data_IF_047214445896
#
_entry.id   IF_047214445896
#
_cell.length_a   1.000
_cell.length_b   1.000
_cell.length_c   1.000
_cell.angle_alpha   90.00
_cell.angle_beta   90.00
_cell.angle_gamma   90.00
#
_symmetry.space_group_name_H-M   'P 1'
#
loop_
_entity.id
_entity.type
_entity.pdbx_description
1 polymer ?
#
# COMPACT_ATOMS: atom_id res chain seq x y z
N UNK A 1 -1.80 -13.14 -22.87
CA UNK A 1 -2.32 -12.40 -21.87
C UNK A 1 -1.72 -13.39 -20.32
N UNK A 2 -2.07 -12.75 -19.25
CA UNK A 2 -1.35 -12.77 -17.73
C UNK A 2 -1.81 -14.19 -17.18
N UNK A 3 -0.87 -14.87 -16.96
CA UNK A 3 -1.00 -16.32 -16.43
C UNK A 3 -1.54 -16.36 -14.86
N UNK A 4 -2.73 -17.35 -14.82
CA UNK A 4 -3.26 -18.12 -13.08
C UNK A 4 -1.47 -18.51 -12.34
N UNK A 5 -0.96 -18.06 -11.74
CA UNK A 5 0.02 -19.16 -11.24
C UNK A 5 -0.65 -20.16 -10.03
N UNK A 6 -0.77 -21.97 -10.29
CA UNK A 6 -0.96 -22.70 -9.24
C UNK A 6 -0.20 -22.91 -8.27
N UNK A 7 -0.64 -23.01 -7.22
CA UNK A 7 -0.18 -23.17 -5.78
C UNK A 7 -0.02 -24.14 -5.29
N UNK A 8 0.93 -24.99 -4.75
CA UNK A 8 1.01 -26.12 -3.86
C UNK A 8 1.31 -25.93 -2.55
N UNK A 9 0.28 -26.43 -1.97
CA UNK A 9 0.22 -26.02 -0.75
C UNK A 9 0.62 -27.18 0.12
N UNK A 10 1.56 -26.88 1.27
CA UNK A 10 1.91 -27.95 2.14
C UNK A 10 0.74 -28.96 2.43
N UNK A 11 0.81 -30.88 2.25
CA UNK A 11 -0.43 -31.26 2.91
C UNK A 11 -0.65 -31.02 4.07
N UNK A 12 -1.97 -30.99 4.36
CA UNK A 12 -2.75 -31.00 6.16
C UNK A 12 -2.39 -29.31 6.23
N UNK A 13 -1.78 -28.51 5.62
CA UNK A 13 -1.64 -26.93 5.91
C UNK A 13 -2.79 -25.98 5.03
N UNK A 14 -2.77 -24.41 5.89
CA UNK A 14 -3.86 -23.51 4.63
C UNK A 14 -2.29 -23.06 3.99
N UNK A 15 -1.04 -23.42 3.87
CA UNK A 15 0.12 -22.53 3.29
C UNK A 15 1.02 -23.49 2.47
N UNK A 16 1.54 -22.63 1.49
CA UNK A 16 2.66 -22.98 0.80
C UNK A 16 3.61 -21.73 0.73
N UNK A 17 5.04 -22.13 0.72
CA UNK A 17 6.25 -21.41 1.34
C UNK A 17 7.23 -21.73 0.34
N UNK A 18 7.69 -20.79 -0.27
CA UNK A 18 8.49 -20.66 -1.81
C UNK A 18 9.76 -19.31 -1.54
N UNK A 19 10.93 -19.35 -1.31
CA UNK A 19 12.23 -19.10 -1.71
C UNK A 19 12.81 -18.68 -2.85
N UNK A 20 13.01 -17.72 -3.56
CA UNK A 20 13.39 -17.41 -4.32
C UNK A 20 14.27 -15.80 -4.35
N UNK A 21 15.50 -15.67 -5.75
CA UNK A 21 16.37 -14.77 -6.14
C UNK A 21 15.41 -14.43 -7.10
N UNK A 22 14.75 -13.06 -7.46
CA UNK A 22 13.83 -12.87 -9.03
C UNK A 22 14.52 -11.25 -9.19
N UNK A 23 15.09 -11.69 -9.91
CA UNK A 23 15.41 -9.97 -10.89
C UNK A 23 14.11 -9.28 -11.87
N UNK A 24 13.31 -10.63 -12.28
CA UNK A 24 12.26 -10.10 -12.89
C UNK A 24 11.21 -11.31 -12.81
N UNK A 25 10.10 -10.79 -12.45
CA UNK A 25 8.74 -12.08 -12.76
C UNK A 25 7.40 -11.23 -13.19
N UNK A 26 7.52 -11.51 -14.00
CA UNK A 26 6.12 -11.32 -15.15
C UNK A 26 4.73 -10.92 -14.84
N UNK A 27 3.97 -9.65 -14.88
CA UNK A 27 2.82 -9.78 -14.55
C UNK A 27 2.38 -11.00 -14.12
N UNK A 28 1.59 -11.62 -13.25
CA UNK A 28 0.99 -12.80 -12.87
C UNK A 28 0.13 -12.26 -12.11
N UNK A 29 -1.18 -13.18 -11.65
CA UNK A 29 -2.26 -13.46 -10.34
C UNK A 29 -2.35 -14.52 -9.94
N UNK A 30 -3.15 -14.72 -8.03
CA UNK A 30 -3.35 -15.89 -7.89
C UNK A 30 -5.14 -15.80 -7.71
N UNK A 31 -5.77 -16.54 -7.75
CA UNK A 31 -7.04 -16.72 -7.25
C UNK A 31 -7.02 -18.00 -6.04
N UNK A 32 -8.33 -17.63 -5.24
CA UNK A 32 -8.09 -17.98 -3.99
C UNK A 32 -7.25 -17.85 -2.73
N UNK A 33 -6.00 -16.64 -2.73
CA UNK A 33 -4.93 -17.11 -2.36
C UNK A 33 -4.66 -15.71 -2.03
N UNK A 34 -4.00 -15.03 -0.30
CA UNK A 34 -3.23 -14.01 -0.03
C UNK A 34 -1.97 -14.32 -0.24
N UNK A 35 -0.65 -13.68 -0.84
CA UNK A 35 0.45 -13.55 -0.75
C UNK A 35 0.78 -12.93 0.26
N UNK A 36 2.15 -13.46 1.54
CA UNK A 36 2.58 -12.36 2.02
C UNK A 36 4.19 -12.63 1.69
N UNK A 37 4.85 -11.23 1.04
CA UNK A 37 5.94 -11.49 0.39
C UNK A 37 6.80 -10.43 1.82
N UNK A 38 7.96 -11.14 1.65
CA UNK A 38 9.32 -11.29 2.81
C UNK A 38 10.46 -10.87 2.18
N UNK A 39 11.06 -9.80 1.74
CA UNK A 39 12.20 -9.36 1.48
C UNK A 39 13.32 -10.01 2.63
N UNK A 40 13.94 -11.39 2.53
CA UNK A 40 15.36 -11.46 3.45
C UNK A 40 16.23 -10.26 2.89
N UNK A 41 16.67 -10.37 1.64
CA UNK A 41 18.47 -9.99 1.14
C UNK A 41 18.00 -8.72 0.03
N UNK A 42 18.54 -7.91 0.12
CA UNK A 42 18.34 -6.84 -1.72
C UNK A 42 17.42 -6.11 -1.36
N UNK A 43 17.05 -5.51 -2.48
CA UNK A 43 15.99 -4.82 -2.66
C UNK A 43 15.15 -5.08 -3.83
N UNK A 44 13.78 -5.13 -3.78
CA UNK A 44 12.54 -5.48 -5.19
C UNK A 44 11.74 -4.30 -4.83
N UNK A 45 10.76 -3.91 -6.22
CA UNK A 45 10.29 -3.21 -6.79
C UNK A 45 9.19 -4.42 -6.97
N UNK A 46 8.00 -4.16 -6.14
CA UNK A 46 6.70 -4.88 -6.79
C UNK A 46 5.87 -3.89 -6.87
N UNK A 47 5.13 -4.51 -7.94
CA UNK A 47 3.48 -3.47 -8.07
C UNK A 47 2.68 -4.17 -8.45
N UNK A 48 1.62 -4.13 -7.02
CA UNK A 48 -0.03 -4.79 -6.96
C UNK A 48 -0.92 -3.59 -7.63
N UNK A 49 -1.63 -4.04 -8.93
CA UNK A 49 -2.77 -3.40 -9.08
C UNK A 49 -1.92 -1.92 -9.26
N UNK A 50 -2.55 -0.78 -8.96
CA UNK A 50 -2.37 0.42 -9.06
C UNK A 50 -1.11 1.06 -8.22
N UNK A 51 -0.86 -0.62 -7.00
CA UNK A 51 -0.17 -0.23 -6.09
C UNK A 51 1.39 -0.34 -6.37
N UNK A 52 2.44 0.23 -5.50
CA UNK A 52 3.79 0.27 -6.35
C UNK A 52 4.76 0.15 -4.97
N UNK A 53 5.64 -0.92 -4.02
CA UNK A 53 6.18 -1.03 -3.32
C UNK A 53 7.98 -1.19 -3.51
N UNK A 54 8.27 -0.05 -2.91
CA UNK A 54 9.92 -0.20 -3.15
C UNK A 54 10.26 -1.08 -2.08
N UNK A 55 11.20 -1.82 -1.79
CA UNK A 55 11.29 -2.62 -0.68
C UNK A 55 12.39 -3.19 -0.72
N UNK A 56 13.15 -3.04 0.63
CA UNK A 56 14.11 -3.81 1.15
C UNK A 56 14.50 -4.85 2.43
N UNK A 57 15.71 -5.09 2.60
CA UNK A 57 15.54 -6.32 3.34
C UNK A 57 14.78 -6.20 4.49
N UNK A 58 13.99 -6.98 5.12
CA UNK A 58 13.42 -6.87 6.38
C UNK A 58 12.03 -6.24 5.85
N UNK A 59 11.80 -6.06 4.73
CA UNK A 59 10.32 -5.32 4.55
C UNK A 59 9.43 -6.62 4.22
N UNK A 60 8.03 -6.95 4.52
CA UNK A 60 7.42 -7.33 4.08
C UNK A 60 6.07 -6.90 3.43
N UNK A 61 5.22 -7.18 2.32
CA UNK A 61 4.11 -6.64 2.02
C UNK A 61 2.72 -8.11 1.30
N UNK A 62 1.77 -7.72 2.05
CA UNK A 62 0.62 -8.55 1.77
C UNK A 62 0.39 -8.29 -0.02
N UNK A 63 -0.21 -9.14 -0.74
CA UNK A 63 -0.86 -9.36 -1.90
C UNK A 63 -2.32 -9.75 -1.89
N UNK A 64 -3.17 -8.83 -2.14
CA UNK A 64 -4.49 -9.21 -2.23
C UNK A 64 -5.15 -10.58 -2.91
N UNK A 65 -5.96 -11.51 -2.51
CA UNK A 65 -6.68 -12.11 -3.93
C UNK A 65 -6.81 -11.98 -5.05
N UNK A 66 -6.40 -11.77 -6.17
CA UNK A 66 -6.66 -11.52 -7.70
C UNK A 66 -6.00 -10.41 -7.76
N UNK A 67 -4.80 -9.78 -6.86
CA UNK A 67 -4.19 -8.44 -7.31
C UNK A 67 -2.96 -9.07 -8.40
N UNK A 68 -3.45 -8.13 -9.64
CA UNK A 68 -2.32 -8.70 -10.73
C UNK A 68 -0.99 -7.77 -10.40
N UNK A 69 0.16 -8.67 -9.87
CA UNK A 69 1.37 -8.11 -9.55
C UNK A 69 2.53 -8.39 -10.39
N UNK A 70 3.53 -7.78 -10.36
CA UNK A 70 5.06 -8.17 -11.01
C UNK A 70 6.24 -7.66 -9.78
N UNK A 71 7.09 -8.24 -10.08
CA UNK A 71 8.09 -8.15 -9.65
C UNK A 71 9.70 -7.93 -10.47
N UNK A 72 10.70 -6.45 -9.58
CA UNK A 72 11.78 -6.70 -10.10
C UNK A 72 12.81 -6.35 -8.75
N UNK A 73 13.71 -7.40 -8.97
CA UNK A 73 14.97 -7.44 -7.64
C UNK A 73 16.10 -6.98 -7.86
N UNK A 74 16.92 -6.63 -7.18
CA UNK A 74 18.38 -6.82 -7.65
C UNK A 74 18.76 -8.24 -7.67
N UNK A 75 20.09 -8.52 -8.44
CA UNK A 75 20.81 -9.49 -8.85
C UNK A 75 20.87 -10.47 -7.52
N UNK A 76 20.96 -9.62 -6.33
CA UNK A 76 21.62 -10.52 -5.29
C UNK A 76 20.23 -10.71 -4.46
N UNK A 77 19.14 -10.33 -4.19
CA UNK A 77 18.43 -10.21 -3.57
C UNK A 77 17.41 -11.91 -3.02
N UNK A 78 16.96 -12.25 -2.14
CA UNK A 78 15.87 -13.46 -1.62
C UNK A 78 14.64 -12.83 -1.65
N UNK A 79 13.67 -13.54 -1.92
CA UNK A 79 12.46 -13.16 -1.67
C UNK A 79 11.65 -14.09 -1.12
N UNK A 80 10.94 -14.28 -0.03
CA UNK A 80 10.32 -15.19 1.01
C UNK A 80 8.93 -15.03 0.60
N UNK A 81 7.94 -15.86 -0.30
CA UNK A 81 6.67 -15.84 -0.33
C UNK A 81 5.73 -16.93 0.56
N UNK A 82 4.93 -16.40 1.47
CA UNK A 82 4.20 -17.60 1.88
C UNK A 82 2.92 -16.96 1.36
N UNK A 83 2.12 -18.15 0.81
CA UNK A 83 0.51 -18.25 -0.02
C UNK A 83 -0.20 -19.05 1.27
N UNK A 84 -1.32 -18.45 1.37
CA UNK A 84 -2.32 -18.59 1.78
C UNK A 84 -3.14 -18.95 1.68
N UNK A 85 -3.95 -20.51 1.15
CA UNK A 85 -5.40 -21.03 1.02
C UNK A 85 -6.74 -20.47 1.49
N UNK A 86 -7.11 -19.75 0.71
CA UNK A 86 -8.61 -19.17 0.89
C UNK A 86 -9.42 -20.70 1.02
N UNK A 87 -9.28 -20.73 0.46
CA UNK A 87 -10.24 -22.51 0.63
C UNK A 87 -10.31 -23.22 1.42
N UNK A 88 -9.54 -23.26 1.93
CA UNK A 88 -9.65 -23.96 3.24
C UNK A 88 -9.59 -22.67 4.80
N UNK A 89 -8.95 -21.68 4.66
CA UNK A 89 -9.26 -20.69 5.92
C UNK A 89 -10.51 -20.16 5.89
N UNK A 90 -11.86 -20.11 4.89
CA UNK A 90 -12.75 -19.53 4.64
C UNK A 90 -13.84 -20.99 5.97
N UNK A 91 -13.17 -21.40 5.69
CA UNK A 91 -14.20 -23.00 6.83
C UNK A 91 -13.87 -22.68 8.59
N UNK A 92 -13.21 -21.58 8.77
CA UNK A 92 -12.77 -20.90 10.02
C UNK A 92 -13.14 -19.35 9.83
N UNK A 93 -12.74 -19.31 9.07
CA UNK A 93 -12.95 -17.10 8.91
C UNK A 93 -14.13 -16.54 7.38
N UNK A 94 -15.41 -17.01 7.87
CA UNK A 94 -16.46 -16.48 7.11
C UNK A 94 -16.11 -15.17 6.33
N UNK A 95 -16.18 -14.84 5.14
CA UNK A 95 -15.90 -14.00 4.06
C UNK A 95 -14.54 -13.56 4.04
N UNK A 96 -13.38 -14.17 4.49
CA UNK A 96 -12.41 -14.18 4.44
C UNK A 96 -11.87 -13.81 2.95
N UNK A 97 -12.44 -14.36 2.03
CA UNK A 97 -11.82 -14.47 0.79
C UNK A 97 -12.37 -12.96 -0.20
N UNK A 98 -13.17 -12.24 0.62
CA UNK A 98 -13.71 -10.83 0.09
C UNK A 98 -13.31 -9.80 0.76
N UNK A 99 -12.26 -9.96 2.10
CA UNK A 99 -11.47 -8.87 2.85
C UNK A 99 -10.55 -8.60 1.80
N UNK A 100 -10.32 -7.14 2.32
CA UNK A 100 -8.68 -6.27 1.55
C UNK A 100 -8.12 -6.15 2.60
N UNK A 101 -6.94 -6.22 2.99
CA UNK A 101 -5.85 -5.95 3.49
C UNK A 101 -5.03 -5.02 3.12
N UNK A 102 -4.81 -4.25 3.99
CA UNK A 102 -3.45 -3.04 3.88
C UNK A 102 -2.40 -3.81 4.52
N UNK A 103 -1.61 -4.39 4.15
CA UNK A 103 -0.68 -4.68 5.43
C UNK A 103 0.99 -4.94 4.55
N UNK A 104 1.54 -3.80 4.76
CA UNK A 104 2.75 -3.45 4.52
C UNK A 104 3.96 -2.66 5.65
N UNK A 105 5.03 -3.31 5.41
CA UNK A 105 6.04 -3.01 6.58
C UNK A 105 6.64 -1.71 6.89
N UNK A 106 6.54 -1.06 5.97
CA UNK A 106 6.91 0.34 5.51
C UNK A 106 6.53 1.87 5.79
N UNK A 107 5.19 1.34 5.96
CA UNK A 107 3.94 2.16 6.12
C UNK A 107 3.28 2.49 7.37
N UNK A 108 3.52 1.58 8.00
CA UNK A 108 3.35 1.75 9.63
C UNK A 108 2.71 3.04 10.47
N UNK A 109 2.05 3.16 11.28
CA UNK A 109 1.87 3.78 12.13
C UNK A 109 2.62 3.38 13.45
N UNK A 110 2.74 4.13 14.49
CA UNK A 110 3.14 3.55 15.47
C UNK A 110 2.74 2.59 16.30
N UNK A 111 1.04 2.53 16.36
CA UNK A 111 -0.05 1.63 16.73
C UNK A 111 0.11 0.54 16.41
N UNK A 112 0.82 0.44 14.58
CA UNK A 112 0.34 -1.38 13.60
C UNK A 112 2.13 -2.09 14.25
N UNK A 113 2.85 -1.03 14.78
CA UNK A 113 4.35 -1.94 14.40
C UNK A 113 4.62 -2.56 15.33
N UNK A 114 4.23 -2.80 16.63
CA UNK A 114 4.02 -4.15 17.67
C UNK A 114 3.37 -5.17 16.62
N UNK A 115 2.05 -5.25 15.88
CA UNK A 115 1.80 -6.30 15.11
C UNK A 115 2.65 -6.73 14.13
N UNK A 116 2.96 -5.97 13.27
CA UNK A 116 4.24 -5.87 12.45
C UNK A 116 5.42 -6.75 12.95
N UNK A 117 6.03 -6.57 14.00
CA UNK A 117 6.68 -7.16 14.36
C UNK A 117 6.46 -8.91 14.62
N UNK A 118 4.88 -9.16 15.27
CA UNK A 118 4.61 -9.59 15.46
C UNK A 118 4.37 -10.92 14.38
N UNK A 119 3.98 -10.45 13.18
CA UNK A 119 3.60 -10.96 11.98
C UNK A 119 5.06 -11.58 11.40
N UNK A 120 6.43 -10.44 11.33
CA UNK A 120 7.83 -11.00 11.30
C UNK A 120 8.00 -12.24 12.17
N UNK A 121 7.43 -11.85 13.04
CA UNK A 121 7.34 -13.67 14.37
C UNK A 121 6.87 -14.80 13.32
N UNK A 122 5.54 -14.87 13.13
CA UNK A 122 5.37 -15.54 12.46
C UNK A 122 5.87 -15.83 10.97
N UNK A 123 6.04 -14.79 10.08
CA UNK A 123 6.88 -15.34 9.00
C UNK A 123 8.04 -16.26 9.40
N UNK A 124 8.75 -15.84 10.14
CA UNK A 124 10.32 -17.03 10.70
C UNK A 124 9.38 -18.25 10.96
N UNK A 125 8.45 -17.84 11.90
CA UNK A 125 8.08 -19.57 12.97
C UNK A 125 7.46 -20.36 11.33
N UNK A 126 6.73 -19.88 10.71
CA UNK A 126 6.34 -20.95 9.58
C UNK A 126 7.36 -20.86 8.07
N UNK A 127 8.32 -20.12 8.22
CA UNK A 127 9.42 -20.55 7.12
C UNK A 127 10.16 -21.52 7.44
N UNK A 128 10.51 -21.55 8.77
CA UNK A 128 11.88 -22.44 9.52
C UNK A 128 10.76 -23.93 9.82
N UNK A 129 9.48 -23.99 10.16
CA UNK A 129 9.10 -25.08 10.37
C UNK A 129 8.33 -25.95 9.24
N UNK A 130 8.19 -24.95 7.69
CA UNK A 130 7.46 -25.38 6.25
C UNK A 130 8.99 -25.94 6.01
N UNK A 131 10.17 -25.60 6.40
CA UNK A 131 11.34 -26.30 5.38
C UNK A 131 11.98 -27.00 6.49
N UNK A 132 11.44 -27.65 7.77
CA UNK A 132 12.09 -29.26 8.02
C UNK A 132 11.42 -30.40 7.82
N UNK A 133 11.88 -31.58 7.71
CA UNK A 133 11.92 -32.39 7.10
C UNK A 133 10.55 -33.14 8.21
N UNK A 134 10.64 -32.87 9.45
CA UNK A 134 9.69 -33.60 10.57
C UNK A 134 8.79 -32.24 10.51
N UNK A 135 8.05 -31.48 10.07
CA UNK A 135 7.41 -30.01 10.33
C UNK A 135 5.86 -30.46 11.14
N UNK A 136 6.00 -29.80 11.61
CA UNK A 136 4.61 -29.61 12.86
C UNK A 136 3.87 -29.09 11.73
N UNK A 137 2.70 -29.69 11.20
CA UNK A 137 1.88 -28.94 10.77
C UNK A 137 0.62 -28.46 11.62
N UNK A 138 0.40 -28.56 12.57
CA UNK A 138 -0.32 -28.12 13.62
C UNK A 138 0.20 -26.79 13.69
N UNK A 139 1.43 -26.65 14.50
CA UNK A 139 2.18 -25.47 14.51
C UNK A 139 2.17 -24.58 13.45
N UNK A 140 2.34 -25.01 12.30
CA UNK A 140 2.22 -23.87 11.06
C UNK A 140 0.52 -23.64 11.11
N UNK A 141 -0.19 -24.12 11.21
CA UNK A 141 -1.98 -23.81 11.40
C UNK A 141 -1.97 -22.90 11.99
N UNK A 142 -1.61 -23.38 12.86
CA UNK A 142 -1.69 -21.88 14.22
C UNK A 142 -1.58 -21.28 14.24
N UNK A 143 -0.46 -20.69 13.57
CA UNK A 143 0.69 -19.42 13.51
C UNK A 143 0.16 -18.58 12.27
N UNK A 144 -0.61 -19.29 11.15
CA UNK A 144 -1.48 -19.09 10.00
C UNK A 144 -2.83 -18.02 10.73
N UNK A 145 -3.51 -18.95 11.46
CA UNK A 145 -4.46 -18.36 12.15
C UNK A 145 -4.28 -16.94 12.67
N UNK A 146 -3.09 -17.15 13.58
CA UNK A 146 -2.99 -16.25 14.71
C UNK A 146 -2.59 -14.32 13.35
N UNK A 147 -2.12 -14.81 12.37
CA UNK A 147 -1.61 -14.28 11.07
C UNK A 147 -3.23 -13.49 10.58
N UNK A 148 -3.74 -14.63 10.37
CA UNK A 148 -4.81 -14.54 10.01
C UNK A 148 -5.91 -13.53 10.82
N UNK A 149 -5.74 -13.48 12.28
CA UNK A 149 -6.47 -12.76 13.24
C UNK A 149 -6.24 -11.51 13.49
N UNK A 150 -4.53 -11.10 13.04
CA UNK A 150 -4.23 -9.80 13.04
C UNK A 150 -4.60 -9.06 11.85
N UNK A 151 -4.72 -9.50 10.56
CA UNK A 151 -5.15 -9.12 9.36
C UNK A 151 -6.55 -8.59 9.34
N UNK A 152 -7.32 -9.62 10.14
CA UNK A 152 -9.36 -9.20 10.26
C UNK A 152 -8.77 -7.93 10.73
N UNK A 153 -8.24 -7.85 12.26
CA UNK A 153 -8.55 -7.07 13.23
C UNK A 153 -7.88 -5.86 13.23
N UNK A 154 -6.52 -5.99 12.26
CA UNK A 154 -5.47 -4.90 12.46
C UNK A 154 -5.58 -4.10 10.94
N UNK A 155 -5.38 -5.14 9.76
CA UNK A 155 -4.83 -3.92 8.51
C UNK A 155 -5.74 -4.49 7.53
N UNK A 156 -7.15 -5.21 8.12
CA UNK A 156 -8.56 -4.42 7.27
C UNK A 156 -8.67 -3.45 6.51
N UNK A 157 -9.02 -3.06 5.69
CA UNK A 157 -9.06 -1.78 5.11
C UNK A 157 -9.88 -0.83 5.69
N UNK A 158 -11.18 -1.44 6.83
CA UNK A 158 -11.42 -0.17 7.92
C UNK A 158 -11.03 0.21 8.97
N UNK A 159 -10.14 -0.73 9.33
CA UNK A 159 -9.18 -0.71 10.04
C UNK A 159 -8.33 0.51 10.19
N UNK A 160 -7.32 0.48 8.96
CA UNK A 160 -6.37 1.15 8.57
C UNK A 160 -6.69 2.57 8.36
N UNK A 161 -8.12 3.06 8.03
CA UNK A 161 -8.70 4.21 7.72
C UNK A 161 -8.93 4.96 8.94
N UNK A 162 -9.94 4.24 9.67
CA UNK A 162 -10.58 4.52 11.06
C UNK A 162 -10.10 4.78 12.29
N UNK A 163 -8.57 4.11 12.25
CA UNK A 163 -7.92 4.14 13.76
C UNK A 163 -8.82 4.00 15.27
N UNK A 164 -9.76 3.80 14.87
CA UNK A 164 -10.60 4.15 16.12
C UNK A 164 -11.15 2.27 16.55
N UNK A 165 -12.16 2.08 17.73
CA UNK A 165 -12.78 1.09 18.10
C UNK A 165 -13.48 0.85 17.20
N UNK A 166 -13.95 0.25 16.19
CA UNK A 166 -15.06 -0.22 15.68
C UNK A 166 -15.95 -1.71 16.33
N UNK A 167 -16.70 -1.08 16.44
CA UNK A 167 -17.55 -2.13 17.57
C UNK A 167 -17.98 -3.67 16.24
N UNK A 168 -17.80 -4.40 17.07
CA UNK A 168 -18.21 -6.13 16.11
C UNK A 168 -19.01 -6.12 15.21
N UNK A 169 -20.86 -5.36 15.68
CA UNK A 169 -21.76 -5.29 14.81
C UNK A 169 -20.96 -4.74 13.47
N UNK A 170 -20.64 -3.48 13.59
CA UNK A 170 -20.30 -2.39 12.33
C UNK A 170 -19.69 -3.01 11.87
N UNK A 171 -18.43 -4.05 12.02
CA UNK A 171 -17.69 -4.67 11.43
C UNK A 171 -18.23 -5.85 11.09
N UNK A 172 -19.34 -6.58 11.64
CA UNK A 172 -20.25 -7.62 10.55
C UNK A 172 -20.86 -7.05 9.50
N UNK A 173 -21.83 -5.62 9.98
CA UNK A 173 -22.44 -5.06 8.80
C UNK A 173 -21.28 -4.51 7.67
N UNK A 174 -20.11 -4.34 7.82
CA UNK A 174 -19.59 -3.60 6.38
C UNK A 174 -18.93 -5.01 6.00
N UNK A 175 -18.83 -6.03 6.48
CA UNK A 175 -18.44 -7.55 5.91
C UNK A 175 -19.42 -7.88 4.84
N UNK A 176 -20.70 -7.70 5.35
CA UNK A 176 -21.77 -8.27 4.83
C UNK A 176 -21.97 -7.52 3.13
N UNK A 177 -22.08 -6.15 3.62
CA UNK A 177 -21.93 -4.99 2.29
C UNK A 177 -20.93 -5.43 1.41
N UNK A 178 -19.70 -5.52 1.70
CA UNK A 178 -18.22 -6.07 1.72
C UNK A 178 -18.85 -7.13 0.13
N UNK A 179 -19.37 -8.23 0.72
CA UNK A 179 -19.90 -9.17 0.34
C UNK A 179 -20.73 -9.03 -0.96
N UNK A 180 -21.70 -8.33 -0.76
CA UNK A 180 -22.84 -8.06 -1.57
C UNK A 180 -22.22 -7.49 -2.87
N UNK A 181 -21.19 -6.39 -2.25
CA UNK A 181 -20.16 -5.83 -3.45
C UNK A 181 -19.63 -6.90 -4.25
N UNK A 182 -19.19 -7.83 -3.50
CA UNK A 182 -18.05 -8.93 -4.57
C UNK A 182 -19.05 -9.79 -5.27
N UNK A 183 -20.04 -9.71 -4.79
CA UNK A 183 -21.00 -11.17 -5.54
C UNK A 183 -21.71 -10.57 -6.87
N UNK A 184 -22.00 -9.26 -6.46
CA UNK A 184 -23.39 -8.50 -7.66
C UNK A 184 -22.44 -7.26 -8.13
N UNK A 185 -21.23 -6.84 -8.07
CA UNK A 185 -20.07 -5.80 -8.45
C UNK A 185 -20.50 -5.54 -10.38
N UNK A 186 -20.77 -6.64 -11.31
CA UNK A 186 -20.96 -6.62 -12.32
C UNK A 186 -22.63 -6.34 -12.59
N UNK A 187 -23.77 -6.08 -11.63
CA UNK A 187 -24.93 -5.77 -11.67
C UNK A 187 -25.25 -4.79 -11.32
N UNK A 188 -26.52 -4.38 -11.77
CA UNK A 188 -27.24 -3.32 -11.27
C UNK A 188 -27.08 -3.19 -9.83
N UNK A 189 -26.38 -2.62 -9.35
CA UNK A 189 -26.30 -2.70 -7.65
C UNK A 189 -26.28 -0.86 -7.66
N UNK A 190 -27.17 -0.96 -6.35
CA UNK A 190 -27.57 0.74 -5.74
C UNK A 190 -27.72 0.53 -3.77
N UNK A 191 -27.43 1.12 -3.58
CA UNK A 191 -26.59 1.47 -1.93
C UNK A 191 -28.55 1.29 -1.09
N UNK A 192 -29.31 1.63 -1.96
CA UNK A 192 -30.59 1.49 -1.39
C UNK A 192 -31.13 0.36 -1.17
N UNK A 193 -30.91 -0.66 -2.05
CA UNK A 193 -31.33 -2.11 -2.31
C UNK A 193 -30.00 -2.92 -1.06
N UNK A 194 -29.44 -2.72 -0.82
CA UNK A 194 -28.62 -3.02 0.49
C UNK A 194 -28.89 -2.62 1.86
N UNK A 195 -29.03 -1.35 1.52
CA UNK A 195 -30.42 -0.52 2.90
C UNK A 195 -31.31 -1.26 3.30
N UNK A 196 -32.14 -1.80 2.22
CA UNK A 196 -33.23 -2.88 2.32
C UNK A 196 -33.07 -4.25 2.85
N UNK A 197 -31.80 -4.64 2.77
CA UNK A 197 -31.46 -5.74 3.22
C UNK A 197 -30.50 -6.28 4.39
N UNK A 198 -30.26 -4.68 4.82
CA UNK A 198 -29.48 -4.47 6.29
C UNK A 198 -30.49 -3.94 7.44
N UNK A 199 -32.29 -4.22 7.26
CA UNK A 199 -33.04 -3.43 7.65
C UNK A 199 -32.55 -1.69 7.96
N UNK A 200 -32.24 -0.91 7.42
CA UNK A 200 -31.57 0.59 7.91
C UNK A 200 -32.09 1.10 6.69
N UNK A 201 -31.82 2.70 6.82
CA UNK A 201 -32.58 3.53 6.07
C UNK A 201 -31.55 4.19 4.93
N UNK A 202 -31.41 4.58 3.87
CA UNK A 202 -30.80 5.34 2.91
C UNK A 202 -29.60 5.73 3.61
N UNK A 203 -29.95 6.96 3.97
CA UNK A 203 -29.17 7.86 4.67
C UNK A 203 -28.34 7.41 5.72
N UNK A 204 -28.81 6.60 6.90
CA UNK A 204 -27.79 5.65 7.44
C UNK A 204 -26.79 5.03 6.85
N UNK A 205 -27.22 4.31 5.92
CA UNK A 205 -26.60 3.29 5.31
C UNK A 205 -25.34 3.98 4.20
N UNK A 206 -25.58 5.41 4.15
CA UNK A 206 -24.68 6.07 3.25
C UNK A 206 -23.50 6.97 4.41
N UNK A 207 -23.89 7.51 5.27
CA UNK A 207 -23.18 7.95 6.18
C UNK A 207 -22.33 6.71 6.72
N UNK A 208 -22.88 5.74 7.00
CA UNK A 208 -22.14 4.54 7.53
C UNK A 208 -21.44 3.76 6.68
N UNK A 209 -21.29 3.73 5.05
CA UNK A 209 -20.43 3.24 4.23
C UNK A 209 -19.31 4.53 4.26
N UNK A 210 -19.59 5.74 4.34
CA UNK A 210 -18.71 6.57 3.95
C UNK A 210 -17.44 6.22 5.60
N UNK A 211 -18.25 6.52 6.60
CA UNK A 211 -17.48 6.40 8.09
C UNK A 211 -16.76 5.38 7.93
N UNK A 212 -16.97 3.87 7.60
CA UNK A 212 -16.31 2.66 7.44
C UNK A 212 -15.06 2.86 6.14
N UNK A 213 -15.49 3.57 5.19
CA UNK A 213 -14.53 3.68 3.71
C UNK A 213 -13.95 4.79 3.50
N UNK A 214 -14.25 5.57 3.91
CA UNK A 214 -14.04 7.23 3.55
C UNK A 214 -14.04 7.37 2.42
N UNK A 215 -15.13 6.30 1.69
CA UNK A 215 -15.32 6.20 0.15
C UNK A 215 -16.96 6.36 -0.01
N UNK A 216 -17.71 7.22 -0.88
CA UNK A 216 -19.00 6.72 -1.16
C UNK A 216 -18.97 5.84 -2.28
N UNK A 217 -19.87 4.59 -1.79
CA UNK A 217 -20.50 3.74 -2.19
C UNK A 217 -20.27 3.13 -3.85
N UNK A 218 -20.76 4.44 -4.48
CA UNK A 218 -20.54 4.35 -5.79
C UNK A 218 -18.89 4.62 -6.75
N UNK A 219 -17.98 5.22 -5.56
CA UNK A 219 -16.89 5.10 -5.77
C UNK A 219 -16.12 3.62 -5.61
N UNK A 220 -16.64 3.09 -4.25
CA UNK A 220 -15.95 1.76 -3.99
C UNK A 220 -16.35 0.82 -4.95
N UNK A 221 -17.79 0.83 -5.61
CA UNK A 221 -17.83 -0.20 -6.50
C UNK A 221 -17.34 0.07 -8.13
N UNK A 222 -17.07 1.47 -8.28
CA UNK A 222 -16.74 1.58 -9.42
C UNK A 222 -14.92 1.19 -9.57
N UNK A 223 -14.59 1.80 -8.07
CA UNK A 223 -12.96 0.81 -7.83
C UNK A 223 -12.77 -0.34 -8.07
N UNK A 224 -13.71 -1.25 -7.31
CA UNK A 224 -13.72 -3.13 -7.76
C UNK A 224 -13.76 -3.46 -9.03
N UNK A 225 -15.01 -2.71 -9.74
CA UNK A 225 -15.54 -2.84 -11.12
C UNK A 225 -13.98 -2.57 -11.92
N UNK A 226 -12.89 -1.75 -11.36
CA UNK A 226 -11.60 -1.52 -12.34
C UNK A 226 -10.89 -2.48 -11.95
N UNK A 227 -10.49 -3.13 -11.04
CA UNK A 227 -9.80 -4.17 -10.42
C UNK A 227 -10.18 -5.33 -11.46
N UNK A 228 -11.34 -5.67 -11.60
CA UNK A 228 -12.17 -6.54 -12.14
C UNK A 228 -11.66 -6.51 -14.10
N UNK A 229 -11.61 -5.42 -14.01
CA UNK A 229 -11.79 -4.72 -15.33
C UNK A 229 -10.19 -4.92 -15.74
N UNK A 230 -9.35 -4.10 -15.09
CA UNK A 230 -7.68 -4.81 -15.08
C UNK A 230 -7.58 -6.20 -15.73
N UNK A 231 -8.02 -7.13 -14.84
CA UNK A 231 -7.88 -8.48 -14.80
C UNK A 231 -7.92 -9.15 -15.89
N UNK A 232 -9.49 -8.77 -16.64
CA UNK A 232 -9.74 -8.97 -17.73
C UNK A 232 -9.03 -8.20 -18.93
N UNK A 233 -8.97 -7.02 -18.93
CA UNK A 233 -7.87 -6.44 -19.67
C UNK A 233 -6.96 -7.19 -20.27
N UNK A 234 -5.84 -7.80 -19.20
CA UNK A 234 -4.61 -8.53 -19.37
C UNK A 234 -4.91 -9.97 -19.36
N UNK A 235 -5.44 -10.70 -18.96
CA UNK A 235 -6.10 -12.04 -19.03
C UNK A 235 -6.90 -12.44 -20.35
N UNK A 236 -7.56 -11.68 -20.76
CA UNK A 236 -8.17 -12.11 -22.36
C UNK A 236 -7.86 -11.26 -23.25
N UNK A 237 -8.30 -11.64 -24.49
CA UNK A 237 -8.38 -10.35 -25.58
C UNK A 237 -9.82 -10.20 -26.23
N UNK A 238 -10.82 -9.85 -25.01
CA UNK A 238 -11.79 -8.79 -24.76
C UNK A 238 -11.54 -7.06 -25.20
N UNK A 239 -12.25 -6.76 -26.32
CA UNK A 239 -12.72 -5.60 -26.55
C UNK A 239 -12.78 -4.79 -25.34
N UNK A 240 -12.47 -3.64 -24.88
CA UNK A 240 -12.42 -2.43 -23.54
C UNK A 240 -14.33 -2.17 -23.54
N UNK A 241 -14.90 -2.51 -24.62
CA UNK A 241 -16.66 -2.31 -24.88
C UNK A 241 -16.92 -3.51 -23.97
N UNK A 242 -16.74 -4.54 -24.53
CA UNK A 242 -16.70 -5.86 -23.47
C UNK A 242 -16.47 -6.12 -22.41
N UNK A 243 -15.12 -5.71 -21.58
CA UNK A 243 -14.62 -5.98 -20.55
C UNK A 243 -15.84 -4.55 -19.40
N UNK A 244 -16.05 -3.68 -20.20
CA UNK A 244 -16.93 -2.41 -19.83
C UNK A 244 -18.03 -3.27 -19.34
N UNK A 245 -18.93 -3.64 -20.26
CA UNK A 245 -19.97 -4.55 -20.04
C UNK A 245 -20.17 -5.78 -18.89
N UNK A 246 -19.09 -6.70 -19.30
CA UNK A 246 -19.00 -7.97 -18.19
C UNK A 246 -18.78 -7.50 -16.71
N UNK A 247 -17.89 -6.13 -16.33
CA UNK A 247 -17.82 -5.30 -15.37
C UNK A 247 -18.80 -4.94 -14.98
N UNK A 248 -19.70 -4.21 -15.45
CA UNK A 248 -21.31 -3.50 -14.61
C UNK A 248 -20.75 -1.97 -15.03
N UNK A 249 -20.32 -1.79 -16.29
CA UNK A 249 -20.00 -0.17 -15.94
C UNK A 249 -21.25 -0.58 -17.16
N UNK A 250 -22.13 1.19 -16.98
CA UNK A 250 -23.40 1.18 -17.92
C UNK A 250 -22.89 2.20 -19.03
N UNK A 251 -21.72 2.30 -19.14
CA UNK A 251 -21.17 3.02 -20.61
C UNK A 251 -19.70 2.96 -20.87
N UNK A 252 -19.09 2.36 -21.80
CA UNK A 252 -17.69 2.48 -21.71
C UNK A 252 -16.76 3.56 -21.25
N UNK A 253 -17.24 4.64 -21.72
CA UNK A 253 -16.65 6.19 -20.82
C UNK A 253 -16.28 5.91 -19.63
N UNK A 254 -16.98 5.36 -18.87
CA UNK A 254 -16.72 5.26 -17.31
C UNK A 254 -15.53 3.64 -17.19
N UNK A 255 -15.04 3.06 -17.77
CA UNK A 255 -14.28 2.85 -17.68
C UNK A 255 -12.81 2.92 -18.07
N UNK A 256 -12.38 4.39 -18.89
CA UNK A 256 -11.55 5.11 -19.37
C UNK A 256 -11.62 6.36 -18.07
N UNK A 257 -12.67 6.61 -17.39
CA UNK A 257 -12.55 7.63 -16.40
C UNK A 257 -11.98 6.80 -15.05
N UNK A 258 -12.28 5.96 -14.80
CA UNK A 258 -12.14 5.01 -13.74
C UNK A 258 -10.46 4.95 -13.62
N UNK A 259 -10.28 4.28 -15.03
CA UNK A 259 -9.04 4.03 -15.11
C UNK A 259 -7.64 5.00 -14.75
N UNK A 260 -8.30 5.80 -15.53
CA UNK A 260 -7.27 7.72 -15.46
C UNK A 260 -6.78 7.34 -13.59
N UNK A 261 -8.50 7.52 -13.24
CA UNK A 261 -8.64 7.78 -11.58
C UNK A 261 -7.47 6.57 -10.75
N UNK A 262 -7.70 5.62 -11.08
CA UNK A 262 -7.23 4.61 -10.21
C UNK A 262 -5.76 4.31 -10.63
N UNK A 263 -5.52 4.14 -12.16
CA UNK A 263 -3.98 3.47 -12.78
C UNK A 263 -3.37 4.56 -13.08
N UNK A 264 -3.89 5.98 -13.83
CA UNK A 264 -3.41 7.29 -13.66
C UNK A 264 -3.42 7.13 -15.04
N UNK A 265 -3.70 6.06 -16.15
CA UNK A 265 -3.57 5.72 -17.39
C UNK A 265 -4.64 5.01 -17.91
N UNK A 266 -4.75 5.45 -19.63
CA UNK A 266 -6.29 4.63 -19.97
C UNK A 266 -5.84 3.35 -20.21
N UNK A 267 -7.12 2.22 -19.98
CA UNK A 267 -6.56 0.81 -20.39
C UNK A 267 -6.00 0.13 -21.55
N UNK A 268 -6.00 1.26 -22.27
CA UNK A 268 -4.87 1.01 -23.94
C UNK A 268 -3.56 0.96 -23.38
N UNK A 269 -3.39 1.93 -22.35
CA UNK A 269 -1.83 2.46 -22.37
C UNK A 269 -1.57 1.50 -20.92
N UNK A 270 -2.19 0.93 -19.98
CA UNK A 270 -2.05 -0.01 -19.15
C UNK A 270 -1.62 -1.28 -19.64
N UNK A 271 -2.51 -1.28 -20.78
CA UNK A 271 -2.07 -2.92 -21.33
C UNK A 271 -1.04 -3.15 -22.04
N UNK A 272 -0.34 -1.81 -22.69
CA UNK A 272 0.75 -1.73 -23.57
C UNK A 272 2.28 -1.66 -22.58
N UNK A 273 1.56 -1.02 -21.57
CA UNK A 273 2.99 -1.49 -20.33
C UNK A 273 3.23 -2.77 -20.23
N UNK A 274 2.11 -3.36 -19.51
CA UNK A 274 2.33 -4.42 -18.61
C UNK A 274 2.36 -5.58 -20.22
N UNK A 275 2.30 -5.60 -21.67
CA UNK A 275 2.85 -6.58 -22.35
C UNK A 275 4.15 -6.25 -22.63
N UNK A 276 4.85 -4.79 -22.83
CA UNK A 276 6.31 -4.89 -22.26
C UNK A 276 7.17 -5.59 -21.06
N UNK A 277 6.57 -5.45 -19.96
CA UNK A 277 7.07 -6.50 -18.83
C UNK A 277 6.98 -8.06 -19.60
N UNK A 278 5.76 -8.24 -19.78
CA UNK A 278 5.39 -9.47 -20.31
C UNK A 278 6.67 -10.28 -21.35
N UNK A 279 7.35 -9.33 -22.29
CA UNK A 279 8.12 -9.45 -23.36
C UNK A 279 9.37 -9.60 -22.64
N UNK A 280 9.86 -9.13 -21.54
CA UNK A 280 10.99 -9.02 -20.58
C UNK A 280 11.33 -10.36 -20.04
N UNK A 281 9.92 -11.20 -20.11
CA UNK A 281 10.19 -12.63 -19.22
C UNK A 281 10.61 -12.61 -17.92
N UNK A 282 10.60 -13.79 -17.07
CA UNK A 282 10.71 -14.00 -16.08
C UNK A 282 12.14 -14.28 -15.82
N UNK A 283 12.72 -14.40 -14.91
CA UNK A 283 14.25 -14.52 -14.51
C UNK A 283 14.03 -14.73 -12.78
N UNK A 284 14.05 -15.84 -12.60
CA UNK A 284 14.08 -16.34 -11.15
C UNK A 284 14.60 -17.57 -11.03
N UNK A 285 15.18 -18.29 -9.93
CA UNK A 285 15.69 -18.88 -9.03
C UNK A 285 15.16 -19.26 -7.71
N UNK A 286 14.98 -20.75 -8.03
CA UNK A 286 14.06 -21.06 -6.72
C UNK A 286 15.15 -22.05 -5.91
N UNK A 287 14.95 -21.56 -4.71
CA UNK A 287 15.86 -22.62 -3.58
C UNK A 287 14.99 -23.21 -3.23
N UNK A 288 15.98 -25.13 -3.11
CA UNK A 288 15.61 -25.78 -2.32
C UNK A 288 15.10 -25.55 -0.47
N UNK A 289 13.82 -25.78 0.01
CA UNK A 289 13.79 -25.40 1.17
C UNK A 289 14.39 -25.70 2.08
N UNK A 290 15.26 -27.36 2.36
CA UNK A 290 16.23 -27.66 3.08
C UNK A 290 18.00 -26.93 2.96
N UNK A 291 17.97 -26.84 1.38
CA UNK A 291 19.25 -26.03 1.01
C UNK A 291 18.98 -24.93 1.21
N UNK A 292 18.09 -23.61 1.00
CA UNK A 292 17.44 -22.65 2.01
C UNK A 292 18.29 -22.42 3.11
N UNK A 293 17.34 -23.11 4.17
CA UNK A 293 17.79 -23.50 5.52
C UNK A 293 18.89 -23.54 5.38
N UNK A 294 19.75 -24.60 5.04
CA UNK A 294 21.40 -24.87 5.27
C UNK A 294 22.24 -23.72 5.04
N UNK A 295 21.73 -23.11 4.51
CA UNK A 295 22.53 -21.67 3.44
C UNK A 295 22.54 -20.51 4.48
N UNK A 296 21.69 -20.01 4.43
CA UNK A 296 21.20 -19.08 5.19
C UNK A 296 20.76 -18.98 6.74
N UNK A 297 20.45 -20.23 7.52
CA UNK A 297 20.40 -20.97 8.82
C UNK A 297 19.16 -19.82 9.39
N UNK A 298 18.70 -20.58 10.35
CA UNK A 298 17.55 -20.30 10.88
C UNK A 298 17.99 -18.50 11.84
N UNK A 299 18.99 -18.71 12.43
CA UNK A 299 19.83 -17.48 12.75
C UNK A 299 20.05 -16.17 12.06
N UNK A 300 20.18 -16.09 10.89
CA UNK A 300 20.21 -15.05 9.69
C UNK A 300 18.97 -15.03 9.50
N UNK A 301 17.89 -15.62 9.43
CA UNK A 301 16.40 -15.49 9.58
C UNK A 301 15.94 -14.83 10.66
N UNK A 302 16.13 -15.04 11.46
CA UNK A 302 16.26 -14.08 12.88
C UNK A 302 16.91 -12.76 13.15
N UNK A 303 17.61 -13.01 12.57
CA UNK A 303 18.69 -11.95 12.75
C UNK A 303 17.90 -10.38 11.79
N UNK A 304 17.49 -10.36 10.64
CA UNK A 304 16.54 -9.99 9.52
C UNK A 304 15.72 -9.46 10.34
N UNK A 305 15.23 -10.24 11.16
CA UNK A 305 13.81 -9.77 11.88
C UNK A 305 14.23 -8.93 13.09
N UNK A 306 15.33 -9.44 13.47
CA UNK A 306 15.59 -8.23 15.11
C UNK A 306 16.61 -7.03 14.72
N UNK A 307 16.63 -6.71 13.34
CA UNK A 307 17.07 -5.48 12.81
C UNK A 307 16.20 -4.61 13.75
N UNK A 308 16.74 -4.06 14.51
CA UNK A 308 15.91 -2.68 15.12
C UNK A 308 16.04 -1.36 14.13
N UNK A 309 15.44 -1.22 13.39
CA UNK A 309 14.95 -0.16 12.46
C UNK A 309 16.46 0.53 11.61
N UNK A 310 16.03 -0.25 10.69
CA UNK A 310 16.28 0.76 9.53
C UNK A 310 14.81 0.59 9.03
N UNK A 311 13.85 1.28 9.77
CA UNK A 311 13.08 1.97 9.74
C UNK A 311 12.97 3.74 8.95
N UNK A 312 13.87 3.54 7.73
CA UNK A 312 14.00 4.55 6.48
C UNK A 312 12.27 4.33 6.29
N UNK A 313 11.82 5.82 6.34
CA UNK A 313 10.54 6.27 6.22
C UNK A 313 10.99 6.21 4.59
N UNK A 314 10.38 5.07 4.04
CA UNK A 314 10.41 5.36 2.41
C UNK A 314 9.45 6.37 1.67
N UNK A 315 9.59 6.72 1.02
CA UNK A 315 8.91 8.06 0.18
C UNK A 315 7.65 7.81 0.72
N UNK A 316 6.79 9.12 0.81
CA UNK A 316 5.48 9.17 0.62
C UNK A 316 4.78 8.79 -0.62
N UNK A 317 5.44 8.21 -1.54
CA UNK A 317 5.29 7.64 -3.09
C UNK A 317 4.27 6.35 -2.89
N UNK A 318 4.80 5.62 -2.32
CA UNK A 318 4.71 3.86 -1.49
C UNK A 318 3.45 4.29 -0.97
N UNK A 319 3.25 4.83 0.43
CA UNK A 319 2.42 5.37 1.17
C UNK A 319 1.00 5.99 0.19
N UNK A 320 1.38 6.32 -0.88
CA UNK A 320 0.39 7.45 -1.52
C UNK A 320 -0.82 6.78 -2.32
N UNK A 321 -0.53 5.15 -2.55
CA UNK A 321 -1.61 4.83 -3.61
C UNK A 321 -3.09 4.56 -2.95
N UNK A 322 -3.00 4.38 -1.66
CA UNK A 322 -4.41 4.41 -1.08
C UNK A 322 -4.40 5.72 -0.60
N UNK A 323 -3.13 6.54 -0.33
CA UNK A 323 -3.70 7.66 0.19
C UNK A 323 -3.85 8.73 -1.18
N UNK A 324 -3.20 8.39 -2.35
CA UNK A 324 -3.78 8.99 -3.60
C UNK A 324 -5.34 8.46 -4.07
N UNK A 325 -5.56 7.24 -3.88
CA UNK A 325 -6.76 7.31 -3.95
C UNK A 325 -7.80 8.47 -2.80
N UNK A 326 -7.55 8.24 -1.86
CA UNK A 326 -7.94 9.39 -0.35
C UNK A 326 -8.13 10.91 -1.24
N UNK A 327 -6.73 11.16 -1.39
CA UNK A 327 -6.05 12.37 -1.42
C UNK A 327 -6.35 13.05 -2.98
N UNK A 328 -6.66 12.03 -3.81
CA UNK A 328 -7.24 12.44 -5.17
C UNK A 328 -8.52 12.85 -4.99
N UNK A 329 -9.53 11.66 -4.41
CA UNK A 329 -11.45 12.49 -4.11
C UNK A 329 -10.92 13.97 -3.63
N UNK A 330 -9.84 14.14 -2.45
CA UNK A 330 -10.12 15.29 -1.79
C UNK A 330 -9.61 16.39 -2.79
N UNK A 331 -8.09 16.63 -3.39
CA UNK A 331 -8.07 17.28 -4.93
C UNK A 331 -9.29 18.02 -5.77
N UNK A 332 -9.78 16.39 -6.20
CA UNK A 332 -10.83 16.73 -7.27
C UNK A 332 -11.96 17.38 -7.14
N UNK A 333 -12.37 17.41 -6.15
CA UNK A 333 -13.63 17.66 -5.73
C UNK A 333 -14.03 19.28 -5.84
N UNK A 334 -12.99 19.71 -5.45
CA UNK A 334 -12.61 21.50 -5.04
C UNK A 334 -11.60 22.17 -5.40
N UNK A 335 -11.64 22.56 -6.36
CA UNK A 335 -10.84 24.01 -6.89
C UNK A 335 -10.10 24.66 -5.96
N UNK A 336 -9.48 25.48 -5.81
CA UNK A 336 -8.49 25.94 -4.73
C UNK A 336 -8.59 26.40 -3.51
N UNK A 337 -9.91 26.93 -3.49
CA UNK A 337 -10.95 27.28 -2.19
C UNK A 337 -10.93 26.20 -1.17
N UNK A 338 -10.35 24.77 -1.24
CA UNK A 338 -10.65 23.67 -0.40
C UNK A 338 -9.56 23.25 0.06
N UNK A 339 -8.54 23.81 -0.05
CA UNK A 339 -7.40 23.49 0.30
C UNK A 339 -7.08 23.17 2.34
N UNK A 340 -8.12 24.27 2.96
CA UNK A 340 -8.18 24.79 4.25
C UNK A 340 -9.42 23.88 5.16
N UNK A 341 -10.06 23.87 4.29
CA UNK A 341 -11.47 23.13 4.98
C UNK A 341 -11.11 21.65 5.07
N UNK A 342 -10.31 21.04 4.02
CA UNK A 342 -10.22 19.59 3.53
C UNK A 342 -9.18 19.02 4.68
N UNK A 343 -8.31 20.03 4.92
CA UNK A 343 -7.24 19.38 5.53
C UNK A 343 -8.19 19.12 7.12
N UNK A 344 -9.03 19.87 7.81
CA UNK A 344 -9.54 20.06 9.07
C UNK A 344 -10.83 19.02 8.84
N UNK A 345 -11.68 18.81 7.43
CA UNK A 345 -12.28 17.29 7.73
C UNK A 345 -11.92 16.06 7.46
N UNK A 346 -10.66 16.17 6.79
CA UNK A 346 -9.68 14.63 6.87
C UNK A 346 -9.42 14.22 8.34
N UNK A 347 -8.86 15.48 8.66
CA UNK A 347 -8.83 15.44 10.31
C UNK A 347 -9.81 14.96 11.64
N UNK A 348 -10.93 15.36 10.82
CA UNK A 348 -11.91 15.35 11.71
C UNK A 348 -12.47 13.22 11.26
N UNK A 349 -12.49 13.30 10.04
CA UNK A 349 -13.07 11.95 9.56
C UNK A 349 -11.97 10.60 9.27
N UNK A 350 -10.95 11.14 9.48
CA UNK A 350 -9.98 10.00 9.21
C UNK A 350 -8.40 9.65 10.52
N UNK A 351 -8.70 10.42 11.05
CA UNK A 351 -8.19 10.40 12.36
C UNK A 351 -6.63 10.75 12.13
N UNK A 352 -6.38 11.69 11.22
CA UNK A 352 -5.14 11.97 10.33
C UNK A 352 -4.26 12.86 11.33
N UNK A 353 -2.93 12.41 11.46
CA UNK A 353 -1.92 12.55 12.07
C UNK A 353 -1.37 13.71 12.17
N UNK A 354 -0.70 13.07 10.76
CA UNK A 354 0.47 13.48 9.93
C UNK A 354 -0.22 14.54 8.16
N UNK A 355 0.55 15.50 7.77
CA UNK A 355 0.40 16.38 6.89
C UNK A 355 1.57 16.21 5.99
N UNK A 356 1.68 16.11 4.22
CA UNK A 356 3.09 15.99 3.98
C UNK A 356 2.38 17.19 3.30
N UNK A 357 3.85 18.09 3.16
CA UNK A 357 4.12 18.96 1.98
C UNK A 357 4.83 19.01 1.21
N UNK A 358 5.15 18.74 0.02
CA UNK A 358 5.89 19.20 -0.70
C UNK A 358 6.40 20.55 -1.04
N UNK A 359 7.13 21.13 -0.81
CA UNK A 359 7.94 22.25 -1.51
C UNK A 359 8.22 22.58 -2.70
N UNK A 360 7.75 23.04 -3.31
CA UNK A 360 7.50 23.51 -4.94
C UNK A 360 8.28 23.93 -5.12
N UNK A 361 8.34 23.21 -6.65
CA UNK A 361 9.66 22.97 -7.50
C UNK A 361 9.54 24.71 -8.71
N UNK A 362 9.33 25.00 -8.38
CA UNK A 362 8.62 26.56 -9.21
C UNK A 362 9.03 27.39 -8.65
N UNK A 363 9.07 28.48 -9.24
CA UNK A 363 9.38 30.55 -9.04
C UNK A 363 8.64 30.41 -8.42
N UNK A 364 7.44 30.27 -8.21
CA UNK A 364 5.95 30.46 -8.15
C UNK A 364 6.28 30.65 -6.29
N UNK A 365 6.82 30.47 -5.46
CA UNK A 365 7.14 30.44 -4.70
C UNK A 365 6.74 31.76 -3.43
N UNK A 366 6.54 32.93 -4.24
CA UNK A 366 5.70 34.20 -3.19
C UNK A 366 4.28 33.81 -3.19
N UNK A 367 3.93 33.05 -4.38
CA UNK A 367 2.36 32.81 -4.46
C UNK A 367 1.95 31.82 -3.60
N UNK A 368 2.46 30.73 -3.03
CA UNK A 368 2.53 29.85 -2.05
C UNK A 368 3.08 30.28 -0.79
N UNK A 369 3.67 31.52 -0.16
CA UNK A 369 3.79 31.83 1.37
C UNK A 369 2.66 31.90 1.98
N UNK A 370 1.28 31.83 1.63
CA UNK A 370 -0.17 32.19 2.40
C UNK A 370 -0.71 30.71 2.34
N UNK A 371 -0.53 29.70 0.89
CA UNK A 371 -0.67 28.20 1.14
C UNK A 371 0.11 27.92 2.56
N UNK A 372 1.63 28.43 2.50
CA UNK A 372 2.20 27.53 3.73
C UNK A 372 2.04 27.79 4.86
N UNK A 373 1.76 29.06 5.30
CA UNK A 373 1.35 29.61 6.26
C UNK A 373 0.10 29.06 6.82
N UNK A 374 -0.91 28.89 6.03
CA UNK A 374 -2.50 27.96 6.29
C UNK A 374 -2.32 26.51 6.53
N UNK A 375 -1.32 25.98 5.89
CA UNK A 375 -0.91 24.54 6.03
C UNK A 375 -0.06 24.80 7.59
N UNK A 376 0.89 25.17 7.88
CA UNK A 376 1.39 25.46 8.95
C UNK A 376 0.25 25.89 10.46
N UNK A 377 -0.68 26.73 10.17
CA UNK A 377 -2.27 26.96 10.77
C UNK A 377 -2.65 25.85 10.91
N UNK A 378 -3.21 25.34 9.99
CA UNK A 378 -3.69 24.14 10.00
C UNK A 378 -3.18 22.70 11.31
N UNK A 379 -1.70 22.72 10.63
CA UNK A 379 -1.40 22.10 11.43
C UNK A 379 -1.38 21.69 13.06
N UNK A 380 -0.67 22.86 13.58
CA UNK A 380 -0.53 23.74 14.85
C UNK A 380 -1.92 23.54 15.24
N UNK A 381 -3.13 23.75 14.69
CA UNK A 381 -4.52 24.04 15.32
C UNK A 381 -4.87 22.57 15.78
N UNK A 382 -4.71 21.78 14.81
CA UNK A 382 -5.09 20.14 14.73
C UNK A 382 -4.07 19.41 15.33
N UNK A 383 -2.79 19.46 16.41
CA UNK A 383 -1.80 18.94 16.34
C UNK A 383 -1.39 17.50 15.74
N UNK A 384 -1.19 18.18 14.34
CA UNK A 384 -0.71 17.19 13.24
C UNK A 384 0.58 17.46 13.20
N UNK A 385 1.42 16.42 12.73
CA UNK A 385 2.70 16.10 12.57
C UNK A 385 2.69 16.60 11.07
N UNK A 386 4.02 16.97 10.77
CA UNK A 386 4.14 17.79 9.22
C UNK A 386 5.11 17.36 8.54
N UNK A 387 5.06 16.34 7.59
CA UNK A 387 6.50 16.40 6.67
C UNK A 387 6.29 17.34 5.45
N UNK A 388 8.00 17.52 5.48
CA UNK A 388 8.16 18.38 4.24
C UNK A 388 9.15 17.69 3.27
N UNK A 389 8.68 17.31 1.83
CA UNK A 389 9.07 16.78 0.90
C UNK A 389 9.74 17.90 0.09
N UNK A 390 11.22 17.42 0.19
CA UNK A 390 11.92 18.08 -0.76
C UNK A 390 12.79 17.34 -2.16
N UNK A 391 12.38 17.55 -3.35
CA UNK A 391 12.86 16.95 -4.18
C UNK A 391 14.21 17.93 -5.13
N UNK A 392 15.39 17.16 -4.44
CA UNK A 392 17.08 17.30 -4.63
C UNK A 392 16.72 17.90 -5.98
N UNK A 393 16.55 16.99 -7.18
CA UNK A 393 16.63 16.77 -8.50
C UNK A 393 16.51 18.42 -8.97
N UNK A 394 15.48 18.87 -8.39
CA UNK A 394 14.79 20.61 -9.32
C UNK A 394 15.89 21.70 -8.95
N UNK A 395 16.81 21.53 -7.73
CA UNK A 395 17.33 22.87 -7.10
C UNK A 395 18.59 22.42 -7.06
N UNK A 396 19.68 23.34 -6.53
CA UNK A 396 21.23 23.28 -6.50
C UNK A 396 20.88 23.71 -4.73
N UNK A 397 22.04 23.16 -4.46
CA UNK A 397 22.39 23.14 -2.90
C UNK A 397 21.87 23.75 -1.94
N UNK A 398 22.12 25.31 -2.45
CA UNK A 398 22.67 26.58 -1.69
C UNK A 398 21.02 27.44 -2.24
N UNK A 399 20.10 26.98 -3.50
CA UNK A 399 18.54 27.27 -3.86
C UNK A 399 17.91 26.59 -2.64
N UNK A 400 18.03 24.95 -2.29
CA UNK A 400 17.24 24.50 -1.38
C UNK A 400 17.23 25.00 -0.11
N UNK A 401 18.83 25.17 0.76
CA UNK A 401 19.15 25.77 1.67
C UNK A 401 18.45 27.10 2.27
N UNK A 402 18.34 27.87 1.23
CA UNK A 402 17.43 28.95 0.87
C UNK A 402 16.09 28.83 1.44
N UNK A 403 15.41 27.83 0.12
CA UNK A 403 13.98 27.65 0.69
C UNK A 403 13.62 26.91 1.94
N UNK A 404 14.24 26.26 2.05
CA UNK A 404 14.45 25.52 4.01
C UNK A 404 14.53 26.64 5.20
N UNK A 405 15.28 27.30 4.56
CA UNK A 405 15.87 28.22 5.41
C UNK A 405 14.70 29.81 5.59
N UNK A 406 13.99 29.79 4.57
CA UNK A 406 12.69 30.47 4.63
C UNK A 406 11.42 29.60 5.14
N UNK A 407 10.70 28.35 4.83
CA UNK A 407 10.05 27.75 5.29
C UNK A 407 10.50 27.44 6.99
N UNK A 408 11.56 27.16 7.47
CA UNK A 408 11.78 26.92 8.99
C UNK A 408 11.46 28.37 9.60
N UNK A 409 12.17 29.74 8.91
CA UNK A 409 11.41 31.13 9.63
C UNK A 409 10.08 31.02 9.77
N UNK A 410 9.18 30.70 8.81
CA UNK A 410 7.49 30.30 8.67
C UNK A 410 7.11 29.44 9.99
N UNK A 411 7.76 28.12 9.73
CA UNK A 411 7.20 27.16 10.93
C UNK A 411 7.52 27.50 12.58
N UNK A 412 8.55 28.02 12.45
CA UNK A 412 8.88 28.83 14.41
C UNK A 412 8.85 27.41 15.07
N UNK A 413 7.43 27.54 15.86
CA UNK A 413 7.46 26.34 17.46
C UNK A 413 6.82 25.41 16.55
N UNK A 414 6.22 25.48 15.04
CA UNK A 414 5.94 23.96 14.76
C UNK A 414 6.91 23.15 14.12
N UNK A 415 8.60 23.70 13.70
CA UNK A 415 9.58 23.23 13.43
C UNK A 415 10.20 22.17 14.04
N UNK A 416 9.97 21.99 15.41
CA UNK A 416 10.01 20.72 16.48
C UNK A 416 9.37 19.38 15.56
N UNK A 417 8.42 19.71 15.22
CA UNK A 417 7.57 18.57 14.52
C UNK A 417 7.62 18.39 13.26
N UNK A 418 7.86 19.49 12.74
CA UNK A 418 8.50 18.83 10.89
C UNK A 418 9.60 17.44 11.21
N UNK A 419 9.06 16.79 9.94
CA UNK A 419 10.18 15.97 9.20
C UNK A 419 10.16 16.51 7.96
N UNK A 420 11.76 15.99 7.70
CA UNK A 420 12.34 16.65 6.32
C UNK A 420 12.31 15.40 5.48
N UNK A 421 11.99 14.97 3.71
CA UNK A 421 12.52 13.89 3.36
C UNK A 421 12.97 14.63 2.09
N UNK A 422 14.18 14.04 2.10
CA UNK A 422 14.97 14.35 1.00
C UNK A 422 15.14 13.69 -0.21
N UNK A 423 14.63 13.53 -1.57
CA UNK A 423 14.53 12.30 -2.42
C UNK A 423 15.71 13.21 -3.36
N UNK A 424 16.66 11.86 -3.47
CA UNK A 424 17.46 12.37 -4.81
C UNK A 424 17.20 11.74 -5.87
N UNK A 425 17.58 11.75 -7.21
CA UNK A 425 17.20 10.83 -8.44
C UNK A 425 18.54 9.98 -8.71
N UNK A 426 19.88 10.51 -8.38
CA UNK A 426 20.94 10.02 -8.71
C UNK A 426 22.23 10.10 -7.41
N UNK A 427 23.22 8.59 -7.71
CA UNK A 427 23.66 8.45 -6.50
C UNK A 427 25.25 9.87 -6.52
N UNK A 428 24.81 10.56 -7.39
CA UNK A 428 26.17 11.22 -7.50
C UNK A 428 25.68 12.57 -6.75
N UNK A 429 24.73 12.74 -7.10
CA UNK A 429 23.95 13.94 -5.63
C UNK A 429 24.01 13.80 -4.12
N UNK A 430 23.84 12.25 -4.18
CA UNK A 430 24.20 12.18 -2.54
C UNK A 430 25.00 12.85 -1.54
N UNK A 431 26.14 13.15 -2.25
CA UNK A 431 27.11 14.17 -1.35
C UNK A 431 26.79 15.55 -1.96
N UNK A 432 26.28 16.00 -2.83
CA UNK A 432 25.24 17.47 -2.27
C UNK A 432 24.24 17.62 -1.32
N UNK A 433 23.34 16.40 -1.34
CA UNK A 433 22.31 16.21 -0.30
C UNK A 433 22.79 15.73 0.84
N UNK A 434 23.79 15.45 1.38
CA UNK A 434 24.29 15.29 2.70
C UNK A 434 25.19 16.60 2.80
N UNK A 435 25.97 17.65 1.77
CA UNK A 435 25.96 18.83 2.77
C UNK A 435 25.17 19.91 2.74
N UNK A 436 23.75 19.68 2.15
CA UNK A 436 22.40 20.25 2.64
C UNK A 436 22.30 20.02 3.69
N UNK A 437 22.03 19.12 4.08
CA UNK A 437 21.86 18.34 5.51
C UNK A 437 23.01 19.14 6.74
N UNK A 438 23.85 18.63 6.32
CA UNK A 438 25.20 19.67 7.36
C UNK A 438 24.52 21.10 7.07
N UNK A 439 24.47 22.05 6.05
CA UNK A 439 23.94 23.27 5.97
C UNK A 439 22.88 23.56 7.00
N UNK A 440 22.11 22.65 6.94
CA UNK A 440 20.44 22.98 7.67
C UNK A 440 20.27 22.29 9.08
N UNK A 441 21.55 21.86 9.54
CA UNK A 441 21.72 21.38 10.71
C UNK A 441 21.62 21.97 12.14
N UNK A 442 21.88 23.15 11.91
CA UNK A 442 21.85 24.57 12.56
C UNK A 442 20.38 24.80 12.78
N UNK A 443 19.19 24.40 11.87
CA UNK A 443 18.21 24.66 12.05
C UNK A 443 16.89 23.77 12.55
N UNK A 444 17.41 22.51 12.08
CA UNK A 444 16.75 21.46 11.52
C UNK A 444 17.25 20.22 12.53
N UNK A 445 16.94 19.52 13.53
CA UNK A 445 17.28 18.53 14.02
C UNK A 445 18.00 17.71 12.97
N UNK A 446 19.20 17.08 12.94
CA UNK A 446 19.50 15.88 12.09
C UNK A 446 18.56 14.71 11.90
N UNK A 447 18.00 14.37 13.15
CA UNK A 447 16.86 13.26 13.41
C UNK A 447 15.76 13.36 12.89
N UNK A 448 15.30 14.78 12.40
CA UNK A 448 14.33 15.11 11.77
C UNK A 448 14.60 14.71 9.67
N UNK A 449 15.55 14.45 9.87
CA UNK A 449 16.55 15.06 8.08
C UNK A 449 15.97 13.31 7.86
N UNK A 450 15.75 12.80 6.90
CA UNK A 450 15.90 11.60 6.30
C UNK A 450 16.28 11.81 4.63
N UNK A 451 17.27 11.24 3.83
CA UNK A 451 17.31 11.29 2.39
C UNK A 451 17.00 9.88 1.72
N UNK A 452 16.44 9.75 0.84
CA UNK A 452 16.10 8.86 0.17
C UNK A 452 15.97 8.98 -1.55
N UNK A 453 16.61 7.49 -1.82
CA UNK A 453 16.81 7.79 -3.58
C UNK A 453 15.68 7.77 -4.00
N UNK A 454 15.53 8.05 -5.48
CA UNK A 454 14.10 7.91 -6.04
C UNK A 454 14.57 7.54 -7.21
N UNK A 455 13.90 6.62 -7.72
CA UNK A 455 14.40 5.46 -8.67
C UNK A 455 13.21 5.99 -9.74
N UNK A 456 13.59 7.22 -11.09
CA UNK A 456 12.32 6.81 -11.47
C UNK A 456 11.76 5.85 -12.36
#
# INVERSE_FOLDING_TARGET
>A
MIEREEIRYIEGTPVAVRACSIERYVPHYHEDCLELMFLLKGTALVRASYDRFDMEAGDFVLINNGDVHYIRGSADNIIISIYLDLNRLKQDYEHLEYLYFICESFNANSMQEAYLQEIRRIIVSVVTEAADRNRDTDKITAEVRKLIDILIYKFDLVHYHNGRDISETQLERYHRIVMEVEQHYSEKLELEDIAQKEFIGRNYISQFWKNMTNMNFTEYLNSRRSEMAERMLLATDKSINEISLVCGFSDPKYIYKNFRKWYEKTPSEYKKEYERYKAEGTELAEYDGAEFLGRFGREFIYASVDKEKASIIRSAETAMSWRRKYEYHVQKSTGSKLKREMVRESHLETGLKEIVLPLLDSDETAADADFIDKVLDSARTMGLALTVEINFAKRDCDSWERVIREFAGRARDALSRCRFNIYIDDFEKDVQAKQLTDKISDIINPKNIKMAVKFD
#
